data_IF_986521124949
#
_entry.id   IF_986521124949
#
_cell.length_a   1.000
_cell.length_b   1.000
_cell.length_c   1.000
_cell.angle_alpha   90.00
_cell.angle_beta   90.00
_cell.angle_gamma   90.00
#
_symmetry.space_group_name_H-M   'P 1'
#
loop_
_entity.id
_entity.type
_entity.pdbx_description
1 polymer ?
#
# COMPACT_ATOMS: atom_id res chain seq x y z
N UNK A 1 -30.98 -19.30 -27.30
CA UNK A 1 -30.20 -19.20 -26.05
C UNK A 1 -29.35 -18.58 -26.61
N UNK A 2 -28.84 -17.04 -26.74
CA UNK A 2 -27.47 -16.85 -27.06
C UNK A 2 -26.83 -16.13 -25.58
N UNK A 3 -26.09 -16.30 -25.02
CA UNK A 3 -25.18 -15.18 -23.79
C UNK A 3 -24.29 -15.07 -24.78
N UNK A 4 -24.37 -13.87 -25.15
CA UNK A 4 -23.04 -13.21 -25.70
C UNK A 4 -21.95 -13.28 -24.33
N UNK A 5 -21.11 -13.55 -24.25
CA UNK A 5 -19.90 -13.35 -23.48
C UNK A 5 -19.42 -12.07 -23.84
N UNK A 6 -19.04 -11.01 -23.01
CA UNK A 6 -18.52 -10.13 -23.15
C UNK A 6 -16.72 -10.50 -22.91
N UNK A 7 -15.83 -10.42 -23.68
CA UNK A 7 -14.34 -9.90 -24.01
C UNK A 7 -14.49 -9.03 -23.26
N UNK A 8 -13.81 -9.09 -22.05
CA UNK A 8 -12.84 -7.80 -21.47
C UNK A 8 -11.90 -7.51 -21.68
N UNK A 9 -11.52 -6.59 -22.67
CA UNK A 9 -10.21 -6.17 -23.53
C UNK A 9 -9.30 -5.66 -22.43
N UNK A 10 -8.36 -5.92 -21.58
CA UNK A 10 -7.38 -5.14 -21.20
C UNK A 10 -7.17 -3.87 -22.06
N UNK A 11 -7.95 -2.54 -21.42
CA UNK A 11 -7.39 -0.99 -21.77
C UNK A 11 -5.93 -1.33 -21.00
N UNK A 12 -4.99 -1.47 -21.97
CA UNK A 12 -3.48 -0.60 -21.28
C UNK A 12 -3.64 0.77 -21.33
N UNK A 13 -3.99 1.36 -20.24
CA UNK A 13 -3.86 2.85 -20.41
C UNK A 13 -2.22 3.36 -20.34
N UNK A 14 -2.25 4.26 -21.46
CA UNK A 14 -1.15 4.45 -21.93
C UNK A 14 -0.13 4.56 -20.32
N UNK A 15 1.16 4.21 -20.29
CA UNK A 15 1.85 4.05 -19.27
C UNK A 15 1.99 6.05 -19.13
N UNK A 16 1.90 6.78 -17.61
CA UNK A 16 2.06 7.93 -17.13
C UNK A 16 4.03 7.85 -17.73
N UNK A 17 4.14 9.18 -17.43
CA UNK A 17 5.59 10.10 -17.28
C UNK A 17 6.27 9.27 -16.44
N UNK A 18 5.75 8.52 -14.98
CA UNK A 18 5.98 7.90 -14.03
C UNK A 18 6.52 7.10 -14.58
N UNK A 19 5.84 6.49 -15.44
CA UNK A 19 5.73 4.58 -15.87
C UNK A 19 4.83 3.71 -14.38
N UNK A 20 4.37 4.62 -13.84
CA UNK A 20 2.96 4.21 -12.77
C UNK A 20 1.53 4.91 -13.50
N UNK A 21 0.38 3.92 -13.21
CA UNK A 21 -0.92 4.29 -13.33
C UNK A 21 -1.01 5.44 -13.36
N UNK A 22 -0.72 6.31 -11.93
CA UNK A 22 -0.89 7.92 -11.69
C UNK A 22 0.17 8.38 -11.60
N UNK A 23 0.49 9.65 -12.07
CA UNK A 23 1.36 10.91 -11.87
C UNK A 23 0.22 11.37 -10.41
N UNK A 24 0.84 11.08 -9.69
CA UNK A 24 0.70 11.53 -8.17
C UNK A 24 1.43 12.86 -8.10
N UNK A 25 1.22 14.12 -7.41
CA UNK A 25 1.54 15.12 -6.74
C UNK A 25 2.49 14.59 -5.44
N UNK A 26 4.29 15.19 -5.81
CA UNK A 26 5.15 14.68 -4.77
C UNK A 26 4.48 15.42 -3.38
N UNK A 27 3.72 16.37 -3.24
CA UNK A 27 3.51 16.79 -1.86
C UNK A 27 2.48 16.34 -1.41
N UNK A 28 0.99 15.76 -2.26
CA UNK A 28 -0.09 14.82 -2.10
C UNK A 28 0.24 14.45 -0.71
N UNK A 29 0.66 13.48 -0.50
CA UNK A 29 0.96 12.84 1.11
C UNK A 29 1.35 13.70 2.08
N UNK A 30 2.23 14.67 1.90
CA UNK A 30 2.09 16.28 2.38
C UNK A 30 1.08 16.56 2.86
N UNK A 31 0.09 17.05 2.23
CA UNK A 31 -1.20 17.42 2.32
C UNK A 31 -2.32 17.04 3.25
N UNK A 32 -2.45 15.63 2.30
CA UNK A 32 -3.73 14.80 2.91
C UNK A 32 -2.88 14.39 4.24
N UNK A 33 -2.12 13.55 4.56
CA UNK A 33 -1.33 13.09 5.92
C UNK A 33 -0.55 14.06 6.85
N UNK A 34 -0.40 15.48 6.53
CA UNK A 34 0.33 15.88 7.36
C UNK A 34 2.23 15.50 7.17
N UNK A 35 3.23 15.86 6.87
CA UNK A 35 4.74 15.72 6.81
C UNK A 35 5.19 14.63 7.45
N UNK A 36 4.81 14.82 8.82
CA UNK A 36 5.16 13.70 10.06
C UNK A 36 4.57 12.54 9.80
N UNK A 37 3.67 12.29 8.96
CA UNK A 37 3.14 10.57 9.07
C UNK A 37 3.73 9.96 7.72
N UNK A 38 4.43 10.76 6.84
CA UNK A 38 4.89 10.15 5.43
C UNK A 38 6.04 9.18 5.70
N UNK A 39 6.12 8.18 5.14
CA UNK A 39 7.68 7.28 5.66
C UNK A 39 8.34 7.62 4.06
N UNK A 40 9.47 8.10 4.17
CA UNK A 40 9.92 8.02 2.52
C UNK A 40 11.48 7.60 2.81
N UNK A 41 12.00 6.48 1.60
CA UNK A 41 12.97 5.40 2.19
C UNK A 41 13.86 6.07 1.19
N UNK A 42 15.34 5.82 1.31
CA UNK A 42 16.68 6.10 0.76
C UNK A 42 16.67 4.71 -0.28
N UNK A 43 17.37 4.96 -0.94
CA UNK A 43 18.05 3.72 -2.16
C UNK A 43 18.58 2.22 -1.44
N UNK A 44 19.32 2.85 -0.12
CA UNK A 44 19.89 1.97 0.75
C UNK A 44 18.62 0.93 1.57
N UNK A 45 17.33 1.89 1.66
CA UNK A 45 16.80 0.94 2.63
C UNK A 45 15.21 -0.48 1.67
N UNK A 46 16.06 -0.15 0.16
CA UNK A 46 15.31 -1.01 -1.05
C UNK A 46 16.04 -2.56 -0.97
N UNK A 47 15.41 -3.70 -0.66
CA UNK A 47 16.06 -4.79 -1.24
C UNK A 47 16.33 -4.58 -2.88
N UNK A 48 17.69 -5.57 -3.00
CA UNK A 48 17.81 -5.92 -4.54
C UNK A 48 17.12 -6.10 -5.06
N UNK A 49 15.60 -6.74 -4.94
CA UNK A 49 15.16 -7.62 -5.56
C UNK A 49 13.86 -6.59 -6.02
N UNK A 50 13.76 -5.36 -5.27
CA UNK A 50 13.25 -4.36 -5.79
C UNK A 50 13.47 -3.53 -6.82
N UNK A 51 13.63 -3.90 -8.35
CA UNK A 51 14.22 -3.25 -9.23
C UNK A 51 13.03 -2.55 -10.86
N UNK A 52 12.10 -2.63 -9.74
CA UNK A 52 11.07 -1.95 -10.35
C UNK A 52 11.27 -0.27 -10.23
N UNK A 53 11.82 0.57 -10.99
CA UNK A 53 12.51 2.00 -11.09
C UNK A 53 11.23 3.21 -10.52
N UNK A 54 10.01 2.78 -10.95
CA UNK A 54 9.40 3.27 -10.79
C UNK A 54 7.84 3.47 -9.21
N UNK A 55 8.61 2.20 -8.83
CA UNK A 55 8.25 2.18 -8.00
C UNK A 55 9.34 2.37 -6.50
N UNK A 56 10.40 2.61 -6.82
CA UNK A 56 11.65 3.05 -6.22
C UNK A 56 11.60 4.33 -5.92
N UNK A 57 11.60 5.03 -7.46
CA UNK A 57 11.27 6.46 -7.22
C UNK A 57 10.01 7.09 -6.71
N UNK A 58 8.89 6.57 -6.70
CA UNK A 58 7.91 7.00 -6.01
C UNK A 58 7.60 6.70 -4.08
N UNK A 59 8.84 5.62 -4.13
CA UNK A 59 8.85 5.49 -2.34
C UNK A 59 9.74 6.59 -1.37
N UNK A 60 10.82 6.51 -2.49
CA UNK A 60 11.73 7.67 -2.41
C UNK A 60 11.33 9.48 -2.42
N UNK A 61 10.47 9.45 -3.27
CA UNK A 61 9.92 11.08 -3.31
C UNK A 61 8.90 11.81 -3.18
N UNK A 62 7.85 10.12 -3.03
CA UNK A 62 6.22 10.75 -2.67
C UNK A 62 6.12 9.87 -1.18
N UNK A 63 6.89 9.27 -1.14
CA UNK A 63 6.38 7.74 0.50
C UNK A 63 4.96 7.26 0.24
N UNK A 64 5.01 6.73 1.36
CA UNK A 64 3.76 5.84 1.82
C UNK A 64 3.24 6.73 3.33
N UNK A 65 1.92 7.04 3.97
CA UNK A 65 1.63 6.94 4.56
C UNK A 65 2.29 6.20 5.67
N UNK A 66 2.58 6.06 7.07
CA UNK A 66 2.80 5.55 8.29
C UNK A 66 2.08 4.55 8.59
N UNK A 67 0.71 5.61 8.93
CA UNK A 67 -0.46 4.47 9.57
C UNK A 67 -1.44 5.34 9.56
N UNK A 68 -2.57 4.67 9.05
CA UNK A 68 -4.03 5.07 8.70
C UNK A 68 -4.57 3.79 9.33
N UNK A 69 -6.32 3.75 9.06
CA UNK A 69 -7.22 3.08 9.83
C UNK A 69 -7.05 1.61 9.06
N UNK A 70 -6.82 1.51 7.89
CA UNK A 70 -6.61 0.27 7.09
C UNK A 70 -4.76 -0.05 6.73
N UNK A 71 -4.54 0.68 6.70
CA UNK A 71 -3.10 0.10 6.32
C UNK A 71 -2.09 1.16 7.79
N UNK A 72 -0.63 0.20 7.97
CA UNK A 72 -0.16 0.37 9.17
C UNK A 72 1.44 -0.03 8.27
N UNK A 73 2.41 0.82 8.33
CA UNK A 73 3.57 0.10 7.98
C UNK A 73 4.08 -0.09 9.60
N UNK A 74 4.51 -1.58 9.40
CA UNK A 74 4.47 -1.92 10.50
C UNK A 74 5.98 -3.08 10.59
N UNK A 75 7.06 -2.58 9.53
CA UNK A 75 7.92 -2.96 9.54
C UNK A 75 9.46 -1.82 9.77
N UNK A 76 10.25 -2.57 10.18
CA UNK A 76 11.66 -1.80 10.46
C UNK A 76 12.43 -1.44 9.13
N UNK A 77 13.22 -0.09 8.74
CA UNK A 77 14.43 -0.25 7.47
C UNK A 77 15.61 -0.95 7.37
N UNK A 78 16.25 -1.92 7.23
CA UNK A 78 15.55 -2.10 5.68
C UNK A 78 14.32 -2.62 5.26
N UNK A 79 13.27 -2.79 4.37
CA UNK A 79 12.22 -3.25 4.04
C UNK A 79 12.51 -4.63 3.63
N UNK A 80 12.02 -5.42 4.74
CA UNK A 80 12.34 -7.28 4.11
C UNK A 80 11.52 -7.52 2.97
N UNK A 81 12.01 -8.42 2.54
CA UNK A 81 11.53 -8.99 1.59
C UNK A 81 10.43 -9.75 2.27
N UNK A 82 9.46 -11.06 1.98
CA UNK A 82 8.51 -11.96 2.45
C UNK A 82 9.17 -13.03 3.22
N UNK A 83 10.42 -13.55 2.19
CA UNK A 83 11.17 -14.54 2.93
C UNK A 83 12.46 -14.03 4.14
N UNK A 84 12.77 -12.96 4.00
CA UNK A 84 13.52 -12.32 5.44
C UNK A 84 12.56 -11.86 6.14
N UNK A 85 11.35 -11.40 6.14
CA UNK A 85 10.27 -11.08 7.09
C UNK A 85 9.97 -12.56 7.91
N UNK A 86 9.61 -13.55 7.31
CA UNK A 86 9.58 -15.13 8.08
C UNK A 86 10.84 -15.80 8.28
N UNK A 87 11.78 -15.51 8.03
CA UNK A 87 12.87 -16.07 8.59
C UNK A 87 13.13 -15.22 9.60
N UNK A 88 13.35 -14.10 10.25
CA UNK A 88 13.57 -13.39 10.88
C UNK A 88 12.28 -13.81 12.40
N UNK A 89 13.08 -14.26 13.59
CA UNK A 89 12.51 -14.90 14.58
C UNK A 89 11.26 -13.67 15.52
N UNK A 90 11.73 -12.45 15.11
CA UNK A 90 11.37 -11.30 15.56
C UNK A 90 9.53 -11.53 14.43
N UNK A 91 9.21 -11.94 13.18
CA UNK A 91 8.18 -11.90 13.06
C UNK A 91 7.86 -13.36 12.87
N UNK A 92 8.70 -14.75 12.47
CA UNK A 92 7.72 -15.76 12.27
C UNK A 92 6.50 -16.22 13.08
N UNK A 93 6.66 -16.20 14.03
CA UNK A 93 5.31 -16.73 15.22
C UNK A 93 5.18 -18.15 14.38
N UNK A 94 4.00 -18.43 14.07
CA UNK A 94 3.74 -19.69 14.01
C UNK A 94 3.95 -20.19 12.35
N UNK A 95 4.04 -19.16 11.71
CA UNK A 95 3.93 -19.35 10.04
C UNK A 95 5.23 -20.55 9.78
N UNK A 96 4.76 -21.44 8.64
CA UNK A 96 5.68 -21.82 7.95
C UNK A 96 6.30 -21.40 6.88
N UNK A 97 8.15 -21.36 6.79
CA UNK A 97 8.45 -20.74 5.93
C UNK A 97 8.55 -21.72 4.88
N UNK A 98 8.18 -22.81 4.41
CA UNK A 98 8.19 -23.93 3.66
C UNK A 98 6.68 -23.75 2.88
N UNK A 99 6.00 -22.82 3.17
CA UNK A 99 4.48 -22.03 2.87
C UNK A 99 4.35 -21.32 1.99
N UNK A 100 5.80 -20.77 2.09
CA UNK A 100 5.87 -19.12 1.29
C UNK A 100 5.61 -19.70 -0.23
N UNK A 101 4.93 -18.46 -1.02
CA UNK A 101 4.70 -19.00 -2.23
C UNK A 101 6.21 -18.57 -3.05
N UNK A 102 6.02 -19.34 -3.93
CA UNK A 102 7.05 -19.55 -5.36
C UNK A 102 7.57 -17.75 -5.75
N UNK A 103 8.98 -17.71 -5.46
CA UNK A 103 9.29 -16.22 -5.46
C UNK A 103 9.06 -15.09 -4.18
N UNK A 104 8.80 -15.45 -3.40
CA UNK A 104 8.86 -14.71 -1.66
C UNK A 104 9.88 -14.14 -1.56
N UNK A 105 10.91 -14.10 -2.23
CA UNK A 105 12.45 -13.68 -1.93
C UNK A 105 12.32 -12.59 -2.89
N UNK A 106 11.69 -12.43 -4.11
CA UNK A 106 11.04 -10.68 -4.72
C UNK A 106 9.65 -9.88 -4.46
N UNK A 107 8.74 -10.66 -3.44
CA UNK A 107 7.91 -9.92 -2.84
C UNK A 107 8.07 -8.71 -1.58
N UNK A 108 8.36 -7.58 -1.34
CA UNK A 108 8.52 -6.54 -0.64
C UNK A 108 7.24 -6.60 0.26
N UNK A 109 7.24 -6.73 1.69
CA UNK A 109 6.31 -6.48 2.38
C UNK A 109 6.74 -4.89 3.04
N UNK A 110 5.68 -4.09 2.56
CA UNK A 110 5.13 -3.25 2.85
C UNK A 110 4.49 -2.42 3.97
N UNK A 111 3.43 -3.56 4.56
CA UNK A 111 3.16 -3.38 5.75
C UNK A 111 1.93 -4.45 5.93
N UNK A 112 1.15 -4.05 6.82
CA UNK A 112 -0.34 -4.69 6.84
C UNK A 112 -1.52 -3.79 6.71
N UNK A 113 -2.80 -4.72 6.26
CA UNK A 113 -3.98 -4.05 6.27
C UNK A 113 -4.70 -4.81 7.19
N UNK A 114 -6.11 -3.73 6.98
CA UNK A 114 -7.02 -4.30 7.99
C UNK A 114 -7.35 -5.45 8.07
N UNK A 115 -7.61 -6.58 9.05
CA UNK A 115 -7.56 -7.63 9.46
C UNK A 115 -6.74 -8.74 9.36
N UNK A 116 -5.33 -7.87 9.70
CA UNK A 116 -3.96 -8.46 9.74
C UNK A 116 -3.42 -9.28 8.22
N UNK A 117 -3.96 -8.90 7.00
CA UNK A 117 -3.22 -9.23 5.51
C UNK A 117 -2.02 -8.41 5.80
N UNK A 118 -1.08 -9.07 5.22
CA UNK A 118 0.21 -8.06 4.64
C UNK A 118 0.24 -7.79 3.30
N UNK A 119 0.30 -6.57 3.14
CA UNK A 119 1.00 -5.43 1.69
C UNK A 119 1.81 -5.81 2.01
N UNK A 120 1.91 -6.10 0.53
CA UNK A 120 3.34 -6.53 -0.24
C UNK A 120 3.32 -6.41 -2.17
N UNK A 121 4.59 -5.81 -2.00
CA UNK A 121 4.80 -5.41 -3.48
C UNK A 121 5.77 -6.88 -4.54
N UNK A 122 5.60 -6.80 -5.56
CA UNK A 122 6.20 -7.55 -6.67
C UNK A 122 7.51 -6.61 -7.00
N UNK A 123 8.71 -7.32 -6.50
CA UNK A 123 9.49 -5.90 -6.90
C UNK A 123 10.35 -5.92 -8.07
N UNK A 124 9.85 -6.69 -9.40
CA UNK A 124 10.05 -6.88 -10.69
C UNK A 124 8.97 -5.88 -11.47
N UNK A 125 7.76 -6.20 -11.15
CA UNK A 125 6.45 -5.81 -11.65
C UNK A 125 6.35 -4.16 -11.00
N UNK A 126 6.47 -4.01 -9.41
CA UNK A 126 6.08 -2.57 -8.75
C UNK A 126 4.38 -3.31 -8.71
N UNK A 127 3.99 -3.90 -8.87
CA UNK A 127 1.94 -4.67 -8.47
C UNK A 127 2.23 -4.96 -6.92
N UNK A 128 1.25 -4.32 -6.39
CA UNK A 128 0.61 -4.46 -4.98
C UNK A 128 0.09 -5.69 -5.00
N UNK A 129 0.28 -6.13 -3.33
CA UNK A 129 -0.68 -7.81 -3.37
C UNK A 129 -0.96 -7.69 -2.26
N UNK A 130 -2.27 -8.28 -2.00
CA UNK A 130 -2.60 -8.63 -0.72
C UNK A 130 -1.90 -9.99 -0.41
N UNK A 131 -1.13 -10.23 0.92
CA UNK A 131 -0.77 -11.08 1.46
C UNK A 131 -2.03 -12.17 2.51
N UNK A 132 -1.96 -13.04 2.51
CA UNK A 132 -3.22 -13.30 3.19
C UNK A 132 -2.18 -15.04 3.70
N UNK A 133 -2.13 -15.04 4.93
CA UNK A 133 -1.15 -15.72 5.87
C UNK A 133 -1.57 -17.02 5.90
N UNK A 134 -2.40 -17.02 6.70
CA UNK A 134 -3.27 -18.41 6.99
C UNK A 134 -3.34 -19.52 5.27
N UNK A 135 -3.89 -18.94 4.52
CA UNK A 135 -3.99 -19.39 3.16
C UNK A 135 -2.69 -19.32 2.06
N UNK A 136 -1.85 -18.81 2.70
CA UNK A 136 -0.23 -18.77 1.92
C UNK A 136 -0.68 -18.34 0.21
N UNK A 137 -2.00 -16.86 0.13
CA UNK A 137 -2.45 -16.96 -0.89
C UNK A 137 -1.92 -15.14 -0.77
N UNK A 138 -1.75 -14.96 -2.59
CA UNK A 138 -1.62 -13.66 -2.81
C UNK A 138 -2.67 -13.03 -3.68
N UNK A 139 -3.29 -11.95 -3.63
CA UNK A 139 -4.36 -11.32 -4.26
C UNK A 139 -3.88 -9.78 -4.77
N UNK A 140 -3.89 -10.37 -6.16
CA UNK A 140 -3.93 -8.73 -6.60
C UNK A 140 -5.01 -7.62 -5.89
N UNK A 141 -4.46 -6.60 -5.77
CA UNK A 141 -4.99 -5.86 -5.24
C UNK A 141 -4.80 -4.38 -5.57
N UNK A 142 -3.66 -3.42 -6.12
CA UNK A 142 -3.26 -2.05 -6.79
C UNK A 142 -2.60 -2.88 -7.62
N UNK A 143 -2.69 -1.80 -9.31
CA UNK A 143 -1.61 -1.56 -10.69
C UNK A 143 -0.02 -1.67 -9.71
N UNK A 144 -0.34 -0.63 -8.77
CA UNK A 144 0.63 0.09 -8.23
C UNK A 144 0.91 0.98 -7.06
N UNK A 145 1.63 1.24 -6.39
CA UNK A 145 2.36 2.38 -5.14
C UNK A 145 1.15 3.78 -5.69
N UNK A 146 1.21 4.00 -6.52
CA UNK A 146 0.41 4.86 -6.92
C UNK A 146 -1.17 5.05 -6.88
N UNK A 147 -1.81 4.03 -7.78
CA UNK A 147 -3.22 3.37 -6.88
C UNK A 147 -3.22 3.21 -5.66
N UNK A 148 -2.85 2.53 -5.07
CA UNK A 148 -2.54 2.04 -3.60
C UNK A 148 -2.39 3.57 -2.57
N UNK A 149 -1.77 4.22 -3.11
CA UNK A 149 -1.98 5.92 -2.20
C UNK A 149 -3.03 6.52 -2.96
N UNK A 150 -3.44 6.57 -3.80
CA UNK A 150 -4.75 7.33 -4.50
C UNK A 150 -5.83 6.63 -3.40
N UNK A 151 -6.23 5.40 -3.80
CA UNK A 151 -7.29 4.54 -2.65
C UNK A 151 -7.10 5.19 -1.40
N UNK A 152 -6.05 5.28 0.02
CA UNK A 152 -6.29 5.39 1.06
C UNK A 152 -5.94 6.63 1.29
N UNK A 153 -6.07 7.86 -0.08
CA UNK A 153 -6.79 8.85 0.04
C UNK A 153 -8.12 9.18 -0.46
N UNK A 154 -8.83 8.17 -0.98
CA UNK A 154 -10.07 8.15 -1.42
C UNK A 154 -10.81 8.58 0.07
N UNK A 155 -10.76 7.12 0.63
CA UNK A 155 -11.17 6.32 1.58
C UNK A 155 -11.13 7.45 3.17
N UNK A 156 -10.05 8.19 3.33
CA UNK A 156 -9.48 8.95 4.48
C UNK A 156 -11.01 10.70 4.25
N UNK A 157 -10.87 10.79 3.00
CA UNK A 157 -11.87 11.95 2.86
C UNK A 157 -13.55 11.57 3.05
N UNK A 158 -13.53 9.95 2.41
CA UNK A 158 -14.59 9.65 2.90
C UNK A 158 -15.13 9.78 4.56
N UNK A 159 -14.34 9.29 5.37
CA UNK A 159 -14.39 9.48 6.65
C UNK A 159 -14.09 10.37 7.06
N UNK A 160 -13.71 11.94 6.75
CA UNK A 160 -13.75 13.07 7.05
C UNK A 160 -14.97 13.52 7.04
N UNK A 161 -15.83 13.39 5.75
CA UNK A 161 -16.94 14.15 5.97
C UNK A 161 -18.20 12.90 6.67
N UNK A 162 -18.06 12.43 7.30
CA UNK A 162 -18.40 11.60 9.01
C UNK A 162 -18.37 12.33 9.93
N UNK A 163 -17.44 13.04 10.03
CA UNK A 163 -16.88 13.06 11.08
C UNK A 163 -17.58 14.73 11.65
N UNK A 164 -17.81 15.74 10.31
CA UNK A 164 -18.19 17.38 10.51
C UNK A 164 -19.22 17.66 10.88
N UNK A 165 -19.94 16.71 12.24
CA UNK A 165 -21.31 17.45 12.57
C UNK A 165 -21.67 17.34 14.49
N UNK A 166 -20.91 17.73 15.22
CA UNK A 166 -21.45 18.21 16.36
C UNK A 166 -21.37 19.82 16.45
N UNK A 167 -22.62 20.47 16.15
CA UNK A 167 -22.78 22.17 16.32
C UNK A 167 -22.49 22.25 17.91
N UNK A 168 -21.56 23.03 18.19
CA UNK A 168 -21.59 23.97 19.57
C UNK A 168 -22.40 25.39 19.28
N UNK A 169 -23.75 25.07 19.39
CA UNK A 169 -24.51 26.00 19.73
C UNK A 169 -24.90 26.24 21.45
N UNK A 170 -24.19 27.37 21.85
CA UNK A 170 -23.95 27.33 23.51
C UNK A 170 -24.19 28.55 23.41
N UNK A 171 -25.44 29.52 23.00
CA UNK A 171 -26.08 30.36 23.32
C UNK A 171 -26.92 30.49 24.14
N UNK A 172 -27.57 30.12 24.97
CA UNK A 172 -28.70 30.84 25.86
C UNK A 172 -28.23 31.52 27.39
N UNK A 173 -28.09 32.77 26.83
CA UNK A 173 -28.42 33.83 28.05
C UNK A 173 -30.27 33.65 28.08
N UNK A 174 -30.58 33.66 29.40
CA UNK A 174 -31.28 34.50 29.58
C UNK A 174 -32.05 35.40 31.18
N UNK A 175 -31.78 36.50 31.03
CA UNK A 175 -32.62 37.18 32.08
C UNK A 175 -32.51 36.96 33.49
#
# INVERSE_FOLDING_TARGET
MSTTGAVLTAISTPATASGLALDLPVRLLDQEFGRGRVARFEDVDFPVTLTHEPTRRFLRETGLPADEVLFSLDTDLPLPTLTEFYTDEEYAGDFRVDRLPAGADRLIRLGRLIGDAGLVVDGASGEILRWTEPEARLDPLNRDVSELVLALCLLRTDGAQAGGGVEAVAGIEPA
#
